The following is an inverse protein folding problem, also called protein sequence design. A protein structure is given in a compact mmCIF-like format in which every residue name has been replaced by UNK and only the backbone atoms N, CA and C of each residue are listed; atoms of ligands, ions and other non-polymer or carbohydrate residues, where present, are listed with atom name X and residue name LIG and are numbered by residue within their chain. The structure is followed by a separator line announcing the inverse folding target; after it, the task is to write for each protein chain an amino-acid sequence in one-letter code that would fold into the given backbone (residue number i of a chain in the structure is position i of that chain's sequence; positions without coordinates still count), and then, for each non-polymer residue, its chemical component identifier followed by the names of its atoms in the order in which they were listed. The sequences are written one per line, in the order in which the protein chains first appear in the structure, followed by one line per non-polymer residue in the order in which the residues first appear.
data_IF_209099248790
#
_entry.id   IF_209099248790
#
_cell.length_a   1.000
_cell.length_b   1.000
_cell.length_c   1.000
_cell.angle_alpha   90.00
_cell.angle_beta   90.00
_cell.angle_gamma   90.00
#
_symmetry.space_group_name_H-M   'P 1'
#
loop_
_entity.id
_entity.type
_entity.pdbx_description
1 polymer ?
#
# COMPACT_ATOMS: atom_id res chain seq x y z
N UNK A 1 0.07 -11.95 -6.98
CA UNK A 1 -1.44 -11.57 -7.03
C UNK A 1 -2.18 -12.79 -6.13
N UNK A 2 -2.19 -14.26 -6.64
CA UNK A 2 -2.96 -15.12 -6.18
C UNK A 2 -3.37 -15.17 -4.70
N UNK A 3 -1.62 -15.09 -4.06
CA UNK A 3 -1.64 -15.21 -2.47
C UNK A 3 -2.41 -14.02 -1.55
N UNK A 4 -2.43 -12.88 -2.05
CA UNK A 4 -3.16 -11.81 -2.07
C UNK A 4 -4.66 -12.03 -1.76
N UNK A 5 -5.47 -12.53 -2.66
CA UNK A 5 -6.36 -12.62 -2.46
C UNK A 5 -6.80 -14.11 -2.06
N UNK A 6 -6.35 -14.79 -1.84
CA UNK A 6 -6.15 -16.24 -0.91
C UNK A 6 -6.57 -15.70 0.49
N UNK A 7 -5.19 -14.96 0.99
CA UNK A 7 -5.48 -13.88 2.59
C UNK A 7 -6.46 -13.05 2.35
N UNK A 8 -7.01 -12.52 1.44
CA UNK A 8 -8.43 -11.80 1.22
C UNK A 8 -9.99 -12.23 1.79
N UNK A 9 -10.07 -13.87 0.82
CA UNK A 9 -10.60 -14.50 1.06
C UNK A 9 -10.91 -15.17 2.71
N UNK A 10 -9.63 -15.67 2.86
CA UNK A 10 -9.77 -16.48 4.23
C UNK A 10 -10.06 -15.00 5.33
N UNK A 11 -9.50 -14.29 5.35
CA UNK A 11 -10.05 -12.83 6.25
C UNK A 11 -10.79 -12.73 6.46
N UNK A 12 -11.97 -12.41 5.16
CA UNK A 12 -12.75 -12.03 5.46
C UNK A 12 -14.37 -13.05 5.47
N UNK A 13 -13.70 -14.65 5.72
CA UNK A 13 -14.27 -15.83 6.12
C UNK A 13 -14.12 -15.56 7.40
N UNK A 14 -13.24 -15.03 7.92
CA UNK A 14 -13.09 -15.38 9.33
C UNK A 14 -13.48 -14.03 10.37
N UNK A 15 -13.55 -13.19 9.63
CA UNK A 15 -14.43 -11.83 10.16
C UNK A 15 -15.65 -12.03 10.17
N UNK A 16 -16.33 -12.65 9.07
CA UNK A 16 -17.85 -13.45 8.73
C UNK A 16 -18.27 -14.34 10.05
N UNK A 17 -17.28 -15.11 10.41
CA UNK A 17 -17.61 -16.21 11.31
C UNK A 17 -17.44 -15.77 12.51
N UNK A 18 -16.42 -14.65 13.47
CA UNK A 18 -16.47 -13.58 14.42
C UNK A 18 -17.62 -13.00 14.60
N UNK A 19 -18.12 -12.41 13.48
CA UNK A 19 -19.08 -11.71 13.64
C UNK A 19 -20.10 -12.37 14.13
N UNK A 20 -20.04 -12.97 13.44
CA UNK A 20 -21.34 -14.42 13.75
C UNK A 20 -21.61 -14.77 15.41
N UNK A 21 -20.33 -15.38 15.69
CA UNK A 21 -19.97 -15.60 17.59
C UNK A 21 -20.33 -13.98 18.08
N UNK A 22 -20.15 -13.00 17.58
CA UNK A 22 -20.03 -11.89 18.68
C UNK A 22 -21.33 -11.89 18.20
N UNK A 23 -22.57 -11.61 17.49
CA UNK A 23 -24.07 -11.49 17.38
C UNK A 23 -24.85 -12.50 18.22
N UNK A 24 -24.36 -14.14 17.76
CA UNK A 24 -25.22 -14.61 18.98
C UNK A 24 -24.91 -14.83 20.26
N UNK A 25 -23.58 -14.13 20.66
CA UNK A 25 -23.36 -13.96 22.19
C UNK A 25 -24.42 -12.76 22.46
N UNK A 26 -24.08 -11.58 21.94
CA UNK A 26 -24.84 -10.09 21.97
C UNK A 26 -26.17 -10.38 21.95
N UNK A 27 -27.40 -11.39 20.95
CA UNK A 27 -28.48 -11.49 21.38
C UNK A 27 -29.10 -12.41 22.67
N UNK A 28 -27.56 -13.78 23.04
CA UNK A 28 -27.95 -14.54 24.36
C UNK A 28 -28.08 -13.50 25.43
N UNK A 29 -27.35 -12.45 25.52
CA UNK A 29 -27.10 -11.87 26.36
C UNK A 29 -28.05 -10.74 26.72
N UNK A 30 -28.64 -10.53 25.34
CA UNK A 30 -29.83 -8.68 25.32
C UNK A 30 -31.03 -9.59 24.93
N UNK A 31 -31.10 -10.84 25.43
CA UNK A 31 -32.75 -11.21 24.22
C UNK A 31 -33.92 -10.48 24.56
N UNK A 32 -34.10 -9.58 25.63
CA UNK A 32 -35.50 -9.41 25.62
C UNK A 32 -35.63 -7.83 25.50
N UNK A 33 -34.40 -7.32 24.93
CA UNK A 33 -34.34 -6.00 23.84
C UNK A 33 -34.00 -6.50 22.59
N UNK A 34 -33.28 -7.43 22.47
CA UNK A 34 -32.87 -7.41 20.63
C UNK A 34 -33.38 -7.87 20.04
N UNK A 35 -34.44 -8.87 20.36
CA UNK A 35 -34.69 -9.97 19.85
C UNK A 35 -36.22 -8.88 18.65
N UNK A 36 -36.61 -8.05 19.45
CA UNK A 36 -37.49 -7.10 19.32
C UNK A 36 -37.26 -5.95 17.57
N UNK A 37 -35.94 -6.06 17.61
CA UNK A 37 -35.37 -5.00 16.83
C UNK A 37 -34.84 -5.46 15.57
N UNK A 38 -35.26 -5.89 14.42
CA UNK A 38 -35.39 -6.18 13.28
C UNK A 38 -34.53 -5.60 12.32
N UNK A 39 -34.82 -4.34 12.56
CA UNK A 39 -33.37 -3.82 11.72
C UNK A 39 -32.18 -3.85 12.34
N UNK A 40 -31.76 -3.79 13.15
CA UNK A 40 -30.24 -4.55 14.00
C UNK A 40 -29.91 -6.09 13.67
N UNK A 41 -30.70 -6.38 13.09
CA UNK A 41 -30.64 -8.31 12.40
C UNK A 41 -30.53 -8.17 11.49
N UNK A 42 -31.42 -7.62 10.44
CA UNK A 42 -30.97 -7.32 9.21
C UNK A 42 -29.69 -6.65 8.87
N UNK A 43 -29.41 -6.25 9.45
CA UNK A 43 -28.02 -4.92 9.42
C UNK A 43 -26.98 -5.85 9.56
N UNK A 44 -26.73 -6.79 11.06
CA UNK A 44 -25.79 -7.74 10.97
C UNK A 44 -25.50 -8.77 10.06
N UNK A 45 -27.18 -9.06 9.84
CA UNK A 45 -27.29 -10.11 8.63
C UNK A 45 -26.53 -10.13 7.40
N UNK A 46 -26.56 -8.51 7.19
CA UNK A 46 -26.37 -7.85 5.87
C UNK A 46 -24.78 -8.08 5.74
N UNK A 47 -24.22 -7.24 7.29
CA UNK A 47 -22.73 -7.74 6.79
C UNK A 47 -22.23 -8.63 6.87
N UNK A 48 -22.70 -9.88 7.47
CA UNK A 48 -21.87 -10.98 7.46
C UNK A 48 -22.01 -12.04 6.25
N UNK A 49 -23.00 -11.73 5.43
CA UNK A 49 -23.74 -12.15 4.07
C UNK A 49 -22.26 -11.74 3.50
N UNK A 50 -22.32 -10.39 3.41
CA UNK A 50 -21.25 -9.04 2.93
C UNK A 50 -19.98 -9.97 3.04
N UNK A 51 -19.46 -10.22 3.91
CA UNK A 51 -18.22 -10.78 4.37
C UNK A 51 -18.01 -11.77 3.65
N UNK A 52 -18.95 -12.96 3.46
CA UNK A 52 -18.92 -13.95 3.08
C UNK A 52 -18.93 -14.19 1.31
N UNK A 53 -19.89 -13.19 1.02
CA UNK A 53 -19.48 -12.53 -0.38
C UNK A 53 -18.45 -12.68 -1.28
N UNK A 54 -17.74 -11.48 -0.31
CA UNK A 54 -16.05 -10.71 -0.61
C UNK A 54 -15.22 -11.88 -0.43
N UNK A 55 -15.56 -13.17 0.28
CA UNK A 55 -14.81 -13.95 0.46
C UNK A 55 -14.63 -15.09 -0.70
N UNK A 56 -15.94 -15.61 -0.77
CA UNK A 56 -16.36 -16.37 -1.93
C UNK A 56 -15.82 -15.61 -3.44
N UNK A 57 -15.83 -14.07 -3.47
CA UNK A 57 -15.54 -13.58 -5.19
C UNK A 57 -13.78 -13.61 -4.91
N UNK A 58 -12.97 -13.31 -3.86
CA UNK A 58 -11.48 -13.51 -3.92
C UNK A 58 -11.20 -15.23 -4.02
N UNK A 59 -11.73 -15.79 -3.45
CA UNK A 59 -11.34 -17.59 -3.53
C UNK A 59 -11.46 -18.11 -4.91
N UNK A 60 -12.89 -17.55 -5.71
CA UNK A 60 -12.84 -17.49 -7.23
C UNK A 60 -12.01 -16.45 -7.93
N UNK A 61 -11.18 -15.52 -7.82
CA UNK A 61 -10.62 -15.07 -8.05
C UNK A 61 -9.25 -15.61 -8.19
N UNK A 62 -8.92 -15.94 -7.20
CA UNK A 62 -7.64 -16.61 -6.78
C UNK A 62 -7.59 -17.74 -7.97
N UNK A 63 -8.53 -18.92 -7.46
CA UNK A 63 -8.36 -20.09 -8.33
C UNK A 63 -8.28 -19.70 -9.91
N UNK A 64 -9.03 -18.99 -10.49
CA UNK A 64 -8.28 -18.74 -11.77
C UNK A 64 -6.96 -18.09 -12.24
N UNK A 65 -5.97 -17.61 -11.40
CA UNK A 65 -4.66 -17.78 -11.71
C UNK A 65 -3.84 -18.52 -11.26
N UNK A 66 -3.09 -18.17 -12.00
CA UNK A 66 -1.79 -19.24 -12.17
C UNK A 66 -0.85 -19.38 -10.58
N UNK A 67 -0.63 -20.63 -10.39
CA UNK A 67 0.11 -20.93 -9.07
C UNK A 67 1.30 -19.62 -8.97
N UNK A 68 1.72 -18.96 -8.10
CA UNK A 68 3.13 -18.06 -8.26
C UNK A 68 4.61 -19.16 -8.58
N UNK A 69 4.63 -18.79 -9.19
CA UNK A 69 6.26 -19.19 -9.77
C UNK A 69 7.35 -18.57 -8.71
N UNK A 70 7.81 -19.52 -7.76
CA UNK A 70 9.10 -18.81 -7.04
C UNK A 70 10.10 -17.92 -8.13
N UNK A 71 9.40 -16.62 -8.56
CA UNK A 71 10.65 -15.90 -8.98
C UNK A 71 12.30 -16.71 -8.80
N UNK A 72 13.22 -16.38 -9.69
CA UNK A 72 14.75 -17.02 -9.07
C UNK A 72 15.20 -15.80 -8.73
N UNK A 73 15.60 -15.84 -7.07
CA UNK A 73 16.20 -14.63 -6.54
C UNK A 73 17.50 -14.31 -7.02
N UNK A 74 18.23 -14.48 -7.85
CA UNK A 74 18.94 -13.83 -8.71
C UNK A 74 18.28 -12.53 -9.50
N UNK A 75 17.18 -12.69 -9.86
CA UNK A 75 16.28 -11.35 -10.31
C UNK A 75 16.13 -10.46 -9.59
N UNK A 76 16.16 -10.65 -8.68
CA UNK A 76 16.09 -9.56 -7.42
C UNK A 76 17.59 -9.08 -7.12
N UNK A 77 18.10 -8.47 -8.22
CA UNK A 77 19.46 -7.68 -7.87
C UNK A 77 18.77 -6.86 -7.26
N UNK A 78 19.87 -6.35 -5.89
CA UNK A 78 19.75 -4.85 -5.37
C UNK A 78 19.56 -3.75 -6.14
N UNK A 79 19.56 -3.77 -7.55
CA UNK A 79 19.23 -2.48 -8.28
C UNK A 79 17.49 -3.05 -8.43
N UNK A 80 16.63 -1.72 -8.57
CA UNK A 80 15.15 -1.44 -8.65
C UNK A 80 15.14 -1.89 -9.89
N UNK A 81 15.01 -2.79 -10.84
CA UNK A 81 15.00 -2.52 -12.30
C UNK A 81 13.89 -2.31 -13.17
N UNK A 82 12.73 -2.46 -11.86
CA UNK A 82 11.58 -2.30 -12.61
C UNK A 82 10.69 -1.28 -13.64
N UNK A 83 10.57 -0.71 -14.29
CA UNK A 83 9.42 0.20 -15.37
C UNK A 83 8.43 0.51 -14.93
N UNK A 84 7.44 -0.48 -14.81
CA UNK A 84 6.56 -0.67 -14.16
C UNK A 84 5.61 -1.18 -13.11
N UNK A 85 5.23 -0.72 -12.29
CA UNK A 85 5.00 -1.70 -10.75
C UNK A 85 3.42 -1.17 -10.23
N UNK A 86 2.68 -2.17 -10.05
CA UNK A 86 1.30 -2.17 -9.31
C UNK A 86 1.77 -2.26 -7.59
N UNK A 87 0.47 -1.25 -7.04
CA UNK A 87 1.37 -1.37 -5.08
C UNK A 87 -0.13 -1.90 -4.98
N UNK A 88 0.89 -2.88 -4.13
CA UNK A 88 -1.14 -3.99 -3.81
C UNK A 88 -1.11 -3.83 -2.29
N UNK A 89 -2.09 -3.45 -1.32
CA UNK A 89 -2.36 -3.65 -0.27
C UNK A 89 -2.42 -5.03 0.04
N UNK A 90 -1.95 -5.31 1.32
CA UNK A 90 -2.32 -7.32 1.91
C UNK A 90 -3.27 -6.77 3.16
N UNK A 91 -4.25 -8.01 3.16
CA UNK A 91 -5.48 -7.88 4.10
C UNK A 91 -4.74 -8.44 5.29
N UNK A 92 -3.97 -7.37 6.37
CA UNK A 92 -3.12 -7.57 7.79
C UNK A 92 -3.37 -6.42 8.60
N UNK A 93 -3.09 -7.35 10.19
CA UNK A 93 -3.55 -6.27 10.77
C UNK A 93 -2.40 -4.92 10.85
N UNK A 94 -1.37 -5.45 10.43
CA UNK A 94 0.02 -4.41 10.23
C UNK A 94 0.02 -3.84 8.90
N UNK A 95 0.24 -2.83 8.48
CA UNK A 95 -0.04 -2.61 7.35
C UNK A 95 1.02 -3.01 6.53
N UNK A 96 0.86 -3.67 5.10
CA UNK A 96 2.08 -4.31 4.76
C UNK A 96 1.01 -3.93 2.77
N UNK A 97 2.27 -3.69 2.05
CA UNK A 97 1.89 -3.28 1.05
C UNK A 97 2.98 -4.50 -0.30
N UNK A 98 2.97 -4.87 -1.31
CA UNK A 98 3.59 -5.07 -2.25
C UNK A 98 3.74 -4.67 -3.71
N UNK A 99 4.85 -4.62 -4.28
CA UNK A 99 5.18 -4.45 -5.25
C UNK A 99 4.93 -5.35 -6.21
N UNK A 100 4.06 -5.48 -7.53
CA UNK A 100 3.70 -6.46 -7.84
C UNK A 100 4.08 -6.01 -9.20
N UNK A 101 4.74 -6.80 -10.62
CA UNK A 101 4.81 -6.82 -11.75
C UNK A 101 3.73 -6.53 -12.34
N UNK A 102 3.96 -6.29 -14.03
CA UNK A 102 2.63 -5.93 -14.76
C UNK A 102 2.26 -7.87 -15.26
N UNK A 103 2.88 -8.27 -14.90
CA UNK A 103 2.67 -10.18 -15.02
C UNK A 103 2.31 -10.51 -13.96
N UNK A 104 2.27 -9.55 -12.29
CA UNK A 104 1.30 -10.04 -11.35
C UNK A 104 1.92 -10.69 -10.14
N UNK A 105 3.51 -10.82 -10.75
CA UNK A 105 4.87 -11.48 -9.48
C UNK A 105 5.08 -10.41 -8.13
N UNK A 106 4.57 -11.36 -7.02
CA UNK A 106 5.46 -9.91 -6.32
C UNK A 106 6.95 -9.94 -6.40
N UNK A 107 7.04 -9.08 -6.18
CA UNK A 107 8.60 -7.93 -6.42
C UNK A 107 9.25 -7.96 -4.77
N UNK A 108 8.68 -7.03 -4.21
CA UNK A 108 9.06 -6.25 -3.52
C UNK A 108 7.87 -6.21 -2.54
N UNK A 109 7.74 -6.35 -1.13
CA UNK A 109 6.86 -5.77 0.13
C UNK A 109 7.88 -4.66 0.66
N UNK A 110 7.00 -4.03 1.08
CA UNK A 110 6.85 -2.76 2.33
C UNK A 110 5.74 -3.30 3.47
N UNK A 111 6.66 -3.37 4.43
CA UNK A 111 6.45 -3.38 5.50
C UNK A 111 7.00 -2.66 6.87
N UNK A 112 6.23 -1.99 8.38
CA UNK A 112 6.59 -1.27 9.16
C UNK A 112 8.12 -1.90 9.72
N UNK A 113 9.17 -1.18 10.01
CA UNK A 113 10.45 -1.75 10.72
C UNK A 113 10.39 -2.76 11.81
N UNK A 114 10.66 -3.69 11.90
CA UNK A 114 10.43 -4.39 13.28
C UNK A 114 11.34 -4.15 14.81
N UNK A 115 12.45 -2.57 14.44
CA UNK A 115 13.12 -2.49 15.15
C UNK A 115 12.84 -1.59 16.28
N UNK A 116 11.27 -0.76 15.81
CA UNK A 116 10.23 -0.43 16.90
C UNK A 116 8.85 -1.09 16.95
N UNK A 117 8.96 -2.02 17.72
CA UNK A 117 7.96 -3.11 18.46
C UNK A 117 6.35 -2.22 18.25
N UNK A 118 6.69 -1.02 19.47
CA UNK A 118 5.57 -0.51 19.64
C UNK A 118 5.09 0.69 18.51
N UNK A 119 5.98 1.10 17.53
CA UNK A 119 5.34 1.78 16.36
C UNK A 119 5.08 1.10 15.25
N UNK A 120 5.28 -0.49 15.33
CA UNK A 120 4.88 -1.05 14.38
C UNK A 120 3.44 -1.83 14.46
N UNK A 121 3.46 -1.78 15.71
CA UNK A 121 1.92 -2.00 16.77
C UNK A 121 0.74 -1.13 16.34
N UNK A 122 1.42 0.33 16.44
CA UNK A 122 0.79 1.24 16.42
C UNK A 122 0.42 1.63 14.74
N UNK A 123 0.98 1.42 14.27
CA UNK A 123 0.60 1.11 12.70
C UNK A 123 -1.00 0.49 12.08
N UNK A 124 -1.11 -0.49 13.23
CA UNK A 124 -2.66 -1.11 12.89
C UNK A 124 -3.47 -0.03 12.82
N UNK A 125 -3.25 1.49 13.55
CA UNK A 125 -4.54 1.93 13.56
C UNK A 125 -4.07 3.06 12.20
N UNK A 126 -4.96 3.42 11.85
CA UNK A 126 -4.69 4.51 10.40
C UNK A 126 -4.41 5.88 10.84
N UNK A 127 -4.47 6.22 12.42
CA UNK A 127 -4.03 8.00 12.55
C UNK A 127 -2.69 7.99 12.43
N UNK A 128 -2.03 6.48 12.76
CA UNK A 128 -0.45 6.00 13.35
C UNK A 128 0.07 6.14 11.65
N UNK A 129 -0.61 5.43 11.13
CA UNK A 129 0.16 5.04 9.42
C UNK A 129 1.28 6.22 9.05
N UNK A 130 0.52 7.59 9.32
CA UNK A 130 0.95 8.54 8.70
C UNK A 130 2.28 9.50 9.33
N UNK A 131 2.87 8.98 10.28
CA UNK A 131 4.02 9.49 11.71
C UNK A 131 3.25 10.31 12.21
N UNK A 132 1.62 10.72 12.50
CA UNK A 132 0.96 11.65 12.86
C UNK A 132 1.89 12.39 13.92
N UNK A 133 1.99 11.73 15.07
CA UNK A 133 2.49 11.49 16.40
C UNK A 133 3.62 11.25 16.98
N UNK A 134 4.18 9.77 16.05
CA UNK A 134 5.41 9.22 15.79
C UNK A 134 6.02 9.15 14.69
N UNK A 135 7.53 9.07 14.50
CA UNK A 135 8.04 8.35 13.52
C UNK A 135 7.81 7.41 13.16
N UNK A 136 7.26 6.67 11.83
CA UNK A 136 7.33 5.48 11.52
C UNK A 136 8.24 5.63 10.40
N UNK A 137 8.85 3.91 11.06
CA UNK A 137 9.94 3.29 9.93
C UNK A 137 9.81 2.31 9.22
N UNK A 138 9.70 2.38 7.60
CA UNK A 138 9.10 1.66 6.88
C UNK A 138 10.23 0.89 6.26
N UNK A 139 10.24 -0.70 6.06
CA UNK A 139 11.45 -1.31 5.27
C UNK A 139 10.73 -1.88 3.68
N UNK A 140 11.44 -1.28 2.66
CA UNK A 140 11.44 -2.06 1.38
C UNK A 140 12.30 -3.32 1.65
N UNK A 141 11.63 -4.25 1.02
CA UNK A 141 12.53 -5.57 1.14
C UNK A 141 12.25 -6.64 0.15
N UNK A 142 12.66 -7.50 -0.31
CA UNK A 142 12.37 -8.00 -1.52
C UNK A 142 11.78 -9.40 -0.95
N UNK A 143 11.23 -10.00 -2.09
CA UNK A 143 10.44 -11.73 -1.39
C UNK A 143 11.73 -12.27 -0.31
N UNK A 144 12.81 -12.48 -0.44
CA UNK A 144 13.37 -12.82 0.09
C UNK A 144 14.24 -12.12 1.70
N UNK A 145 13.45 -11.44 2.39
CA UNK A 145 13.32 -10.77 2.95
C UNK A 145 14.81 -9.84 3.60
N UNK A 146 15.69 -9.66 2.43
CA UNK A 146 16.62 -8.71 1.90
C UNK A 146 16.26 -7.03 1.88
N UNK A 147 17.04 -6.19 3.39
CA UNK A 147 16.25 -4.69 2.85
C UNK A 147 17.10 -4.22 2.14
N UNK A 148 16.13 -3.89 1.05
CA UNK A 148 16.74 -2.43 -0.40
C UNK A 148 16.86 -1.35 -0.23
N UNK A 149 15.50 -0.31 0.85
CA UNK A 149 15.44 0.88 1.33
C UNK A 149 14.83 0.41 2.16
N UNK A 150 15.26 2.09 3.40
CA UNK A 150 14.12 2.42 4.94
C UNK A 150 13.75 3.52 4.37
N UNK A 151 12.65 3.76 4.63
CA UNK A 151 12.15 5.16 4.90
C UNK A 151 11.42 5.20 6.23
N UNK A 152 12.07 6.88 6.61
CA UNK A 152 10.88 6.88 7.76
C UNK A 152 10.26 7.99 7.27
N UNK A 153 9.18 7.84 7.90
CA UNK A 153 7.56 9.15 7.80
C UNK A 153 7.88 10.12 9.21
N UNK A 154 8.14 11.22 9.15
CA UNK A 154 7.85 12.27 10.24
C UNK A 154 6.83 13.43 10.12
N UNK A 155 5.89 13.37 10.81
CA UNK A 155 4.99 14.65 10.92
C UNK A 155 5.54 15.90 11.48
N UNK A 156 5.88 17.12 11.02
CA UNK A 156 6.29 18.26 11.30
C UNK A 156 5.12 19.21 11.37
N UNK A 157 4.09 19.15 12.44
CA UNK A 157 2.97 20.44 12.32
C UNK A 157 2.72 21.14 10.87
N UNK A 158 3.52 21.51 10.25
CA UNK A 158 2.87 21.92 8.68
C UNK A 158 3.31 21.20 7.98
N UNK A 159 4.15 20.43 7.69
CA UNK A 159 4.67 19.43 6.52
C UNK A 159 4.78 17.86 7.09
N UNK A 160 4.76 17.14 6.21
CA UNK A 160 5.31 15.63 6.06
C UNK A 160 6.60 15.57 5.53
N UNK A 161 7.46 14.74 6.24
CA UNK A 161 9.03 14.50 5.59
C UNK A 161 9.17 13.08 5.77
N UNK A 162 9.59 12.54 4.35
CA UNK A 162 9.92 11.18 4.23
C UNK A 162 11.69 11.56 3.99
N UNK A 163 12.22 10.41 4.68
CA UNK A 163 13.45 10.41 4.95
C UNK A 163 14.10 9.09 4.88
N UNK A 164 14.82 9.26 3.37
CA UNK A 164 14.94 7.55 2.48
C UNK A 164 16.11 7.73 2.58
N UNK A 165 17.06 6.07 2.95
CA UNK A 165 18.02 5.62 2.91
C UNK A 165 18.23 4.30 2.42
N UNK A 166 19.29 4.10 1.58
CA UNK A 166 19.78 2.86 0.79
C UNK A 166 20.14 1.95 2.14
N UNK A 167 19.63 0.50 2.09
CA UNK A 167 20.39 -0.11 2.81
C UNK A 167 20.34 0.31 4.51
N UNK A 168 19.88 0.36 4.73
CA UNK A 168 19.10 1.54 6.53
C UNK A 168 20.13 2.53 6.94
N UNK A 169 21.66 2.82 5.89
CA UNK A 169 22.71 3.39 6.57
C UNK A 169 22.98 4.61 5.55
N UNK A 170 22.58 4.62 4.60
CA UNK A 170 23.28 5.97 3.52
C UNK A 170 21.56 6.72 3.05
N UNK A 171 21.80 7.85 3.40
CA UNK A 171 20.86 8.98 3.31
C UNK A 171 20.76 9.02 2.26
N UNK A 172 19.31 8.93 0.85
CA UNK A 172 19.70 9.38 -0.19
C UNK A 172 19.53 10.28 -0.52
N UNK A 173 17.48 10.89 -0.16
CA UNK A 173 17.20 11.67 -0.29
C UNK A 173 15.90 11.58 0.90
N UNK A 174 15.35 13.07 0.86
CA UNK A 174 14.28 13.66 1.50
C UNK A 174 13.14 14.09 1.02
N UNK A 175 11.69 13.86 0.82
CA UNK A 175 10.64 14.20 0.36
C UNK A 175 9.67 14.78 1.48
N UNK A 176 9.23 16.24 0.89
CA UNK A 176 9.00 17.22 1.75
C UNK A 176 7.51 17.17 1.61
N UNK A 177 6.46 17.02 2.07
CA UNK A 177 4.83 16.68 1.11
C UNK A 177 4.17 17.97 2.64
N UNK A 178 3.12 18.37 1.83
CA UNK A 178 2.37 19.86 2.29
C UNK A 178 1.34 18.61 3.73
N UNK A 179 1.02 19.18 4.83
CA UNK A 179 0.80 18.48 5.74
C UNK A 179 -1.18 18.80 5.19
N UNK A 180 -1.71 19.78 5.00
CA UNK A 180 -2.93 20.10 4.56
C UNK A 180 -3.26 20.35 2.90
N UNK A 181 -3.25 19.55 1.49
CA UNK A 181 -3.00 20.08 0.58
C UNK A 181 -4.21 19.47 -0.22
N UNK A 182 -5.18 19.76 -0.95
CA UNK A 182 -6.53 19.37 -1.83
C UNK A 182 -5.74 18.09 -2.92
N UNK A 183 -4.60 18.68 -3.47
CA UNK A 183 -3.98 17.95 -4.15
C UNK A 183 -2.74 17.24 -4.05
N UNK A 184 -2.05 16.21 -4.22
CA UNK A 184 -0.62 15.58 -3.75
C UNK A 184 0.27 16.32 -4.35
N UNK A 185 1.43 16.86 -3.61
CA UNK A 185 2.34 17.84 -3.76
C UNK A 185 3.39 17.48 -2.19
N UNK A 186 4.67 16.79 -3.61
CA UNK A 186 6.21 16.78 -2.89
C UNK A 186 7.08 17.66 -3.50
N UNK A 187 8.19 17.76 -2.75
CA UNK A 187 9.30 18.60 -3.08
C UNK A 187 10.41 17.29 -2.53
N UNK A 188 11.35 17.40 -3.19
CA UNK A 188 12.38 16.46 -3.04
C UNK A 188 13.62 17.24 -3.21
N UNK A 189 14.34 16.62 -2.30
CA UNK A 189 16.07 17.00 -1.82
C UNK A 189 16.77 15.95 -1.94
N UNK A 190 18.27 15.83 -2.45
CA UNK A 190 19.40 15.01 -2.37
C UNK A 190 19.37 14.86 -0.75
N UNK A 191 21.16 14.05 -0.75
CA UNK A 191 21.27 14.00 0.71
C UNK A 191 22.03 15.71 1.20
N UNK A 192 21.98 16.38 0.32
CA UNK A 192 22.93 17.38 0.73
C UNK A 192 22.00 18.38 1.00
N UNK A 193 20.52 18.04 1.41
CA UNK A 193 19.39 19.32 0.87
C UNK A 193 19.39 20.11 0.30
N UNK A 194 19.48 19.88 -0.96
CA UNK A 194 19.46 20.89 -1.94
C UNK A 194 18.24 20.32 -2.73
N UNK A 195 17.45 21.16 -3.41
CA UNK A 195 15.73 21.12 -3.66
C UNK A 195 16.55 20.59 -5.55
N UNK A 196 15.81 19.20 -5.78
CA UNK A 196 16.25 18.67 -6.71
C UNK A 196 14.74 19.14 -8.10
N UNK A 197 13.63 18.63 -6.79
CA UNK A 197 12.15 18.43 -7.86
C UNK A 197 11.22 18.66 -7.32
N UNK A 198 10.32 19.64 -7.67
CA UNK A 198 8.50 19.47 -7.25
C UNK A 198 7.95 18.85 -8.08
N UNK A 199 7.02 18.49 -7.03
CA UNK A 199 5.62 17.71 -8.01
C UNK A 199 4.46 18.21 -7.74
N UNK A 200 3.10 18.22 -8.40
CA UNK A 200 2.24 18.77 -7.83
C UNK A 200 1.12 17.85 -8.75
N UNK A 201 0.13 17.34 -8.02
CA UNK A 201 -1.10 16.33 -9.10
C UNK A 201 -1.85 17.52 -10.05
N UNK A 202 -1.96 16.71 -10.88
CA UNK A 202 -3.65 17.57 -12.09
C UNK A 202 -4.55 17.48 -11.84
N UNK A 203 -4.75 16.56 -10.82
CA UNK A 203 -6.29 16.32 -10.70
C UNK A 203 -6.47 16.30 -9.22
N UNK A 204 -7.76 16.42 -8.31
CA UNK A 204 -8.23 15.67 -7.64
C UNK A 204 -7.66 14.34 -7.18
N UNK A 205 -7.61 13.98 -7.97
CA UNK A 205 -7.91 11.98 -8.24
C UNK A 205 -6.83 11.62 -8.20
N UNK A 206 -5.81 12.08 -7.99
CA UNK A 206 -4.62 11.35 -7.32
C UNK A 206 -3.45 11.27 -8.64
N UNK A 207 -3.88 11.51 -9.75
CA UNK A 207 -3.19 10.98 -10.82
C UNK A 207 -1.97 12.13 -11.09
N UNK A 208 -0.73 12.00 -11.16
CA UNK A 208 0.42 12.26 -11.34
C UNK A 208 1.16 12.08 -12.41
N UNK A 209 1.51 13.17 -12.86
CA UNK A 209 2.55 13.09 -13.83
C UNK A 209 3.81 13.79 -13.66
N UNK A 210 5.13 13.23 -13.40
CA UNK A 210 6.28 13.84 -12.85
C UNK A 210 7.83 14.10 -14.02
N UNK A 211 7.34 15.38 -14.18
CA UNK A 211 8.31 15.85 -15.35
C UNK A 211 9.50 16.63 -14.34
N UNK A 212 10.83 16.42 -15.23
CA UNK A 212 11.89 16.94 -15.31
C UNK A 212 11.84 18.47 -15.88
N UNK A 213 12.82 19.39 -15.48
CA UNK A 213 12.68 20.93 -15.67
C UNK A 213 12.63 21.06 -17.37
N UNK A 214 12.84 20.04 -17.95
CA UNK A 214 13.23 20.25 -19.14
C UNK A 214 11.47 19.26 -19.90
N UNK A 215 10.92 19.42 -19.11
CA UNK A 215 9.47 18.20 -19.77
C UNK A 215 9.83 17.08 -19.69
N UNK A 216 10.75 16.40 -19.63
CA UNK A 216 11.09 14.90 -19.86
C UNK A 216 10.06 14.11 -18.88
N UNK A 217 9.60 13.09 -19.11
CA UNK A 217 8.68 12.15 -18.23
C UNK A 217 9.44 11.19 -17.05
N UNK A 218 9.66 11.45 -15.82
CA UNK A 218 10.11 10.63 -14.83
C UNK A 218 9.71 9.89 -14.33
N UNK A 219 8.76 10.22 -14.09
CA UNK A 219 7.73 8.82 -13.11
C UNK A 219 5.68 9.34 -14.09
N UNK A 220 5.02 8.56 -13.69
CA UNK A 220 3.78 8.14 -13.60
C UNK A 220 3.24 7.78 -12.24
N UNK A 221 2.24 8.22 -12.17
CA UNK A 221 1.19 7.75 -10.66
C UNK A 221 0.10 7.74 -11.60
N UNK A 222 -0.84 6.50 -11.40
CA UNK A 222 -2.33 6.54 -11.72
C UNK A 222 -2.85 5.73 -10.65
N UNK A 223 -4.34 6.09 -10.30
CA UNK A 223 -5.19 5.37 -9.23
C UNK A 223 -6.35 5.34 -9.87
N UNK A 224 -6.53 4.39 -10.04
CA UNK A 224 -8.39 4.21 -10.11
C UNK A 224 -8.48 2.36 -10.94
N UNK A 225 -10.19 2.60 -11.47
CA UNK A 225 -10.16 1.37 -12.23
C UNK A 225 -9.53 1.88 -13.41
N UNK A 226 -9.05 0.24 -13.41
CA UNK A 226 -7.87 0.22 -14.94
C UNK A 226 -7.97 -0.08 -16.26
N UNK A 227 -7.92 1.12 -17.16
CA UNK A 227 -7.64 0.53 -18.52
C UNK A 227 -5.84 0.12 -18.42
N UNK A 228 -5.41 0.51 -17.05
CA UNK A 228 -3.62 0.53 -17.08
C UNK A 228 -3.12 -0.40 -16.43
N UNK A 229 -3.57 -1.73 -16.26
CA UNK A 229 -3.16 -3.16 -15.67
C UNK A 229 -3.79 -4.28 -17.10
N UNK A 230 -3.04 -4.35 -17.83
CA UNK A 230 -3.06 -5.03 -19.56
C UNK A 230 -3.08 -6.70 -19.28
N UNK A 231 -2.34 -7.02 -18.27
CA UNK A 231 -2.57 -8.20 -17.71
C UNK A 231 -3.75 -8.55 -16.52
N UNK A 232 -4.48 -9.78 -17.11
CA UNK A 232 -6.01 -10.59 -16.30
C UNK A 232 -6.14 -10.66 -15.06
N UNK A 233 -5.02 -10.93 -14.38
CA UNK A 233 -4.74 -10.88 -12.70
C UNK A 233 -5.37 -9.66 -12.32
N UNK A 234 -5.40 -8.52 -12.84
CA UNK A 234 -5.26 -7.46 -12.31
C UNK A 234 -7.46 -6.91 -13.06
N UNK A 235 -7.60 -7.62 -13.25
CA UNK A 235 -9.21 -7.57 -13.44
C UNK A 235 -10.22 -7.23 -12.59
N UNK A 236 -9.85 -8.37 -11.17
CA UNK A 236 -10.51 -8.29 -10.45
C UNK A 236 -10.54 -7.61 -9.17
N UNK A 237 -9.46 -6.63 -9.50
CA UNK A 237 -9.18 -5.23 -8.80
C UNK A 237 -10.04 -4.01 -9.02
N UNK A 238 -10.95 -3.34 -8.83
CA UNK A 238 -11.78 -2.20 -8.91
C UNK A 238 -10.66 -1.05 -8.95
N UNK A 239 -9.75 -1.32 -8.01
CA UNK A 239 -8.45 -0.06 -7.47
C UNK A 239 -7.02 -0.38 -7.29
N UNK A 240 -6.60 -0.12 -8.39
CA UNK A 240 -5.40 -0.60 -8.84
C UNK A 240 -4.41 1.08 -8.81
N UNK A 241 -3.45 0.63 -8.00
CA UNK A 241 -2.16 1.96 -8.41
C UNK A 241 -1.42 1.25 -9.24
N UNK A 242 -1.10 2.14 -10.44
CA UNK A 242 -0.07 1.53 -11.07
C UNK A 242 0.95 2.83 -11.63
N UNK A 243 2.47 2.57 -11.63
CA UNK A 243 2.92 3.35 -11.29
C UNK A 243 4.06 2.92 -12.24
N UNK A 244 4.43 4.07 -13.38
CA UNK A 244 5.40 3.74 -14.14
C UNK A 244 7.06 4.35 -14.12
N UNK A 245 7.98 4.12 -13.97
CA UNK A 245 9.21 5.18 -13.85
C UNK A 245 10.00 4.86 -15.33
N UNK A 246 10.46 6.67 -15.09
CA UNK A 246 11.45 6.34 -16.61
C UNK A 246 12.85 5.56 -16.75
N UNK A 247 13.42 5.30 -17.43
CA UNK A 247 14.35 3.69 -17.61
C UNK A 247 15.82 4.64 -16.68
N UNK A 248 15.96 5.59 -17.30
CA UNK A 248 17.08 6.90 -16.99
C UNK A 248 17.42 6.82 -15.84
N UNK A 249 16.76 6.85 -14.67
CA UNK A 249 16.13 7.69 -13.35
C UNK A 249 17.60 6.46 -12.55
N UNK A 250 18.06 7.05 -11.43
CA UNK A 250 19.29 6.82 -11.03
C UNK A 250 18.62 5.76 -10.23
N UNK A 251 19.45 5.21 -8.92
CA UNK A 251 18.60 3.81 -8.11
C UNK A 251 17.88 4.86 -6.78
N UNK A 252 18.65 5.58 -6.78
CA UNK A 252 18.59 6.71 -5.49
C UNK A 252 17.19 7.07 -5.95
N UNK A 253 16.71 8.05 -7.12
CA UNK A 253 15.79 8.25 -7.94
C UNK A 253 14.44 7.41 -7.76
N UNK A 254 14.85 6.21 -8.06
CA UNK A 254 13.65 5.39 -8.37
C UNK A 254 12.90 4.55 -6.82
N UNK A 255 14.27 4.28 -5.29
CA UNK A 255 13.77 4.18 -4.17
C UNK A 255 12.52 5.60 -3.65
N UNK A 256 13.33 6.26 -4.37
CA UNK A 256 12.63 7.50 -3.69
C UNK A 256 11.01 7.59 -4.41
N UNK A 257 10.67 7.70 -5.28
CA UNK A 257 9.50 7.02 -5.43
C UNK A 257 9.07 6.75 -5.39
N UNK A 258 9.18 5.01 -5.11
CA UNK A 258 8.61 3.84 -4.86
C UNK A 258 8.35 4.40 -3.31
N UNK A 259 8.93 4.99 -2.12
CA UNK A 259 8.57 5.32 -0.84
C UNK A 259 7.59 6.55 -1.06
N UNK A 260 7.85 7.40 -1.80
CA UNK A 260 6.51 8.34 -2.13
C UNK A 260 5.07 8.38 -2.46
N UNK A 261 5.36 7.33 -3.81
CA UNK A 261 3.52 6.87 -4.15
C UNK A 261 3.48 5.51 -2.88
N UNK A 262 4.18 4.62 -2.31
CA UNK A 262 3.50 4.09 -1.14
C UNK A 262 3.33 4.80 -0.19
N UNK A 263 3.88 6.09 -0.08
CA UNK A 263 2.77 6.82 0.66
C UNK A 263 1.69 7.61 0.58
N UNK A 264 1.80 7.70 -0.54
CA UNK A 264 0.21 8.85 -1.23
C UNK A 264 -1.05 7.55 -1.73
N UNK A 265 -0.09 5.59 -1.68
CA UNK A 265 -1.25 5.16 -1.90
C UNK A 265 -1.45 4.69 -0.47
N UNK A 266 -1.27 5.19 0.61
CA UNK A 266 -1.62 4.59 2.02
C UNK A 266 -2.78 6.06 3.09
N UNK A 267 -2.55 7.05 2.01
CA UNK A 267 -3.64 7.75 1.81
C UNK A 267 -4.76 8.27 1.64
N UNK A 268 -4.86 7.23 0.39
CA UNK A 268 -5.95 6.76 -0.42
C UNK A 268 -7.01 5.12 0.18
#
# INVERSE_FOLDING_TARGET
LKYIYERTAKYSKLGALFSLIIYTAIIFIFRDIIWKDFETHFIIGFIIFMLYGISFYFQNAAEKLPNEQKVDSQLYSIEFPFKELNFQRDVSLIPRSYLISSTGERLYKIEPSKEHSISRLLTACAIFKRGLFFSITYNLKTMDENIVCQFTIKNKIKFMQLKIYENTKSHISTVVLPLFSIKNRAVFFNANNEKILQVEAKSMYGDIDVDDINGKRLATYRFGISPYATHPAFEVQAMNVHVKLAQDLTHAEKLTFAALFYYWTGNQ
#
